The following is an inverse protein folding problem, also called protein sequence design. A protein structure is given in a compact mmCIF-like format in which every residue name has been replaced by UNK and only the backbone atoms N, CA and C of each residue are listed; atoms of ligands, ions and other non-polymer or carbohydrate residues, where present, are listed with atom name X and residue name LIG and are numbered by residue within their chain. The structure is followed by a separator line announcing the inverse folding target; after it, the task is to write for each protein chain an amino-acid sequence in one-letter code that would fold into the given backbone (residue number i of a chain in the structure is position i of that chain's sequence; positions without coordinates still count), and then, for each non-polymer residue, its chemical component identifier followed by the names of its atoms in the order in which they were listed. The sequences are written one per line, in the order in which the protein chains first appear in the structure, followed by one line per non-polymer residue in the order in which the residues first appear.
data_IF_705124014498
#
_entry.id   IF_705124014498
#
_cell.length_a   1.000
_cell.length_b   1.000
_cell.length_c   1.000
_cell.angle_alpha   90.00
_cell.angle_beta   90.00
_cell.angle_gamma   90.00
#
_symmetry.space_group_name_H-M   'P 1'
#
loop_
_entity.id
_entity.type
_entity.pdbx_description
1 polymer ?
#
# COMPACT_ATOMS: atom_id res chain seq x y z
N UNK A 1 -10.65 0.30 -52.77
CA UNK A 1 -10.74 0.09 -51.45
C UNK A 1 -11.26 -0.80 -50.53
N UNK A 2 -10.56 -0.86 -49.79
CA UNK A 2 -10.91 -2.23 -48.80
C UNK A 2 -9.99 -2.01 -47.47
N UNK A 3 -10.91 -1.19 -46.49
CA UNK A 3 -10.43 -0.89 -45.51
C UNK A 3 -10.48 -2.28 -44.27
N UNK A 4 -8.74 -2.44 -44.14
CA UNK A 4 -8.30 -3.34 -42.81
C UNK A 4 -8.76 -2.46 -41.84
N UNK A 5 -9.66 -2.83 -40.81
CA UNK A 5 -9.75 -2.14 -39.59
C UNK A 5 -9.16 -2.80 -38.54
N UNK A 6 -8.29 -2.86 -38.58
CA UNK A 6 -6.90 -3.69 -37.19
C UNK A 6 -7.97 -2.89 -35.83
N UNK A 7 -8.61 -4.34 -35.42
CA UNK A 7 -9.24 -4.22 -33.94
C UNK A 7 -7.85 -4.70 -33.40
N UNK A 8 -7.32 -3.27 -32.48
CA UNK A 8 -6.58 -3.53 -31.44
C UNK A 8 -7.41 -4.19 -30.39
N UNK A 9 -7.41 -5.63 -29.88
CA UNK A 9 -7.90 -6.44 -28.93
C UNK A 9 -7.31 -5.72 -27.80
N UNK A 10 -7.55 -4.82 -27.27
CA UNK A 10 -6.78 -4.41 -25.43
C UNK A 10 -6.87 -5.85 -25.30
N UNK A 11 -6.13 -6.63 -24.74
CA UNK A 11 -6.39 -8.00 -24.06
C UNK A 11 -5.97 -7.40 -22.76
N UNK A 12 -7.33 -7.06 -22.07
CA UNK A 12 -7.43 -6.81 -20.62
C UNK A 12 -7.01 -8.08 -20.01
N UNK A 13 -5.69 -8.15 -19.61
CA UNK A 13 -5.29 -9.33 -18.49
C UNK A 13 -5.90 -9.40 -17.45
N UNK A 14 -6.55 -10.50 -16.75
CA UNK A 14 -7.30 -10.62 -15.37
C UNK A 14 -6.43 -9.49 -14.39
N UNK A 15 -7.61 -8.68 -13.81
CA UNK A 15 -6.98 -7.63 -13.22
C UNK A 15 -6.57 -8.26 -11.70
N UNK A 16 -4.94 -8.60 -11.66
CA UNK A 16 -4.78 -8.89 -10.58
C UNK A 16 -4.69 -8.32 -9.67
N UNK A 17 -5.48 -8.41 -7.99
CA UNK A 17 -4.88 -7.54 -7.29
C UNK A 17 -3.35 -6.78 -7.06
N UNK A 18 -3.37 -6.04 -7.89
CA UNK A 18 -1.90 -5.85 -7.64
C UNK A 18 -1.69 -4.70 -6.25
N UNK A 19 -0.26 -4.98 -5.79
CA UNK A 19 0.04 -3.80 -4.32
C UNK A 19 0.21 -2.83 -5.28
N UNK A 20 0.19 -1.76 -4.26
CA UNK A 20 0.01 -0.28 -4.74
C UNK A 20 1.17 0.11 -3.36
N UNK A 21 2.08 0.95 -4.06
CA UNK A 21 2.99 1.54 -3.02
C UNK A 21 3.81 2.82 -3.58
N UNK A 22 4.59 3.07 -2.37
CA UNK A 22 5.57 4.08 -2.57
C UNK A 22 6.48 3.86 -2.94
N UNK A 23 7.40 4.10 -3.73
CA UNK A 23 8.88 3.65 -3.98
C UNK A 23 9.67 4.73 -3.92
N UNK A 24 10.79 5.23 -3.17
CA UNK A 24 12.23 6.01 -2.94
C UNK A 24 12.71 5.65 -3.95
N UNK A 25 13.12 6.27 -4.75
CA UNK A 25 14.79 5.97 -5.68
C UNK A 25 15.59 5.91 -4.53
N UNK A 26 15.34 6.43 -3.32
CA UNK A 26 16.83 6.23 -2.15
C UNK A 26 15.67 6.48 -0.53
N UNK A 27 16.07 5.74 0.06
CA UNK A 27 15.52 5.85 1.25
C UNK A 27 16.13 6.74 2.56
N UNK A 28 17.38 6.80 2.17
CA UNK A 28 18.66 7.97 2.91
C UNK A 28 19.66 8.77 2.04
N UNK A 29 18.73 9.62 2.43
CA UNK A 29 19.20 10.99 1.75
C UNK A 29 19.96 11.87 2.51
N UNK A 30 20.90 12.54 2.28
CA UNK A 30 21.49 13.52 2.81
C UNK A 30 20.64 15.07 2.66
N UNK A 31 21.10 15.76 3.85
CA UNK A 31 20.27 17.05 4.08
C UNK A 31 20.69 17.77 2.76
N UNK A 32 19.76 18.50 2.04
CA UNK A 32 19.75 19.03 1.02
C UNK A 32 19.37 18.31 0.08
N UNK A 33 19.60 16.88 -0.15
CA UNK A 33 18.99 16.59 -1.58
C UNK A 33 17.45 16.25 -1.48
N UNK A 34 17.94 15.88 -2.95
CA UNK A 34 16.17 15.65 -3.39
C UNK A 34 15.21 14.59 -2.97
N UNK A 35 14.14 14.90 -2.47
CA UNK A 35 13.09 13.23 -2.15
C UNK A 35 12.91 13.08 -3.69
N UNK A 36 12.68 11.91 -4.05
CA UNK A 36 12.07 11.35 -5.55
C UNK A 36 11.60 10.11 -5.29
N UNK A 37 9.69 10.04 -5.21
CA UNK A 37 9.39 9.33 -4.89
C UNK A 37 8.21 8.75 -5.91
N UNK A 38 7.93 7.63 -6.46
CA UNK A 38 7.13 6.76 -7.15
C UNK A 38 6.00 6.59 -6.54
N UNK A 39 4.66 6.47 -7.69
CA UNK A 39 3.62 6.11 -6.75
C UNK A 39 3.35 4.42 -7.81
N UNK A 40 3.58 3.12 -7.31
CA UNK A 40 3.65 1.58 -7.99
C UNK A 40 2.27 1.14 -8.05
N UNK A 41 2.22 0.70 -9.27
CA UNK A 41 0.86 -0.80 -9.42
C UNK A 41 1.19 -1.45 -9.79
N UNK A 42 1.80 -2.53 -9.16
CA UNK A 42 2.29 -4.06 -9.44
C UNK A 42 2.81 -4.96 -8.35
N UNK A 43 3.44 -5.73 -8.43
CA UNK A 43 3.58 -6.59 -7.43
C UNK A 43 5.35 -7.14 -7.16
N UNK A 44 6.18 -8.15 -7.03
CA UNK A 44 7.34 -8.12 -6.60
C UNK A 44 8.29 -6.80 -6.71
N UNK A 45 8.04 -5.41 -6.30
CA UNK A 45 8.63 -4.36 -6.82
C UNK A 45 8.66 -4.03 -8.03
N UNK A 46 7.45 -4.55 -9.09
CA UNK A 46 7.74 -3.84 -10.51
C UNK A 46 6.60 -3.51 -10.49
N UNK A 47 6.41 -2.56 -11.23
CA UNK A 47 4.83 -1.86 -11.33
C UNK A 47 4.91 -0.88 -12.32
N UNK A 48 3.75 -0.34 -12.94
CA UNK A 48 3.58 0.28 -13.37
C UNK A 48 3.54 1.97 -12.45
N UNK A 49 5.12 2.58 -13.03
CA UNK A 49 4.71 3.61 -12.20
C UNK A 49 3.63 5.11 -12.47
N UNK A 50 2.72 5.33 -11.51
CA UNK A 50 1.58 6.10 -11.73
C UNK A 50 2.08 7.71 -11.56
N UNK A 51 1.33 8.38 -12.71
CA UNK A 51 1.80 10.21 -12.35
C UNK A 51 1.09 10.53 -10.83
N UNK A 52 1.51 11.73 -10.32
CA UNK A 52 1.02 12.61 -9.75
C UNK A 52 -0.34 13.15 -10.10
N UNK A 53 -1.40 12.78 -9.74
CA UNK A 53 -2.81 12.45 -9.96
C UNK A 53 -4.03 13.15 -8.92
N UNK A 54 -3.85 14.42 -8.94
CA UNK A 54 -4.45 14.88 -7.21
C UNK A 54 -6.31 14.42 -7.28
N UNK A 55 -6.67 14.18 -8.37
CA UNK A 55 -7.89 14.10 -8.70
C UNK A 55 -7.84 12.49 -8.17
N UNK A 56 -7.14 11.55 -7.78
CA UNK A 56 -7.03 10.19 -7.45
C UNK A 56 -6.52 10.02 -6.03
N UNK A 57 -6.52 10.91 -5.25
CA UNK A 57 -6.02 10.67 -3.57
C UNK A 57 -6.58 11.94 -3.18
N UNK A 58 -7.12 11.48 -1.93
CA UNK A 58 -7.82 12.33 -0.89
C UNK A 58 -7.05 13.13 0.43
N UNK A 59 -5.83 12.38 0.30
CA UNK A 59 -4.71 12.58 1.32
C UNK A 59 -2.94 12.07 0.71
N UNK A 60 -2.54 12.97 0.39
CA UNK A 60 -1.37 13.12 0.70
C UNK A 60 0.17 13.98 0.76
N UNK A 61 0.71 13.28 2.43
CA UNK A 61 1.30 14.31 3.06
C UNK A 61 2.38 13.58 3.44
N UNK A 62 3.85 14.65 3.64
CA UNK A 62 5.19 14.35 3.98
C UNK A 62 4.49 14.94 5.12
N UNK A 63 5.10 13.86 6.46
CA UNK A 63 4.76 13.90 8.20
C UNK A 63 6.49 13.94 8.05
N UNK A 64 6.63 15.04 9.14
CA UNK A 64 8.63 15.04 9.72
C UNK A 64 7.91 15.91 10.82
N UNK A 65 9.49 15.59 11.66
CA UNK A 65 9.75 16.57 13.49
C UNK A 65 9.32 17.40 12.80
N UNK A 66 8.95 18.40 11.57
CA UNK A 66 8.66 19.77 11.26
C UNK A 66 7.43 19.97 10.91
N UNK A 67 6.81 19.14 11.15
CA UNK A 67 4.99 19.10 11.07
C UNK A 67 4.64 18.23 10.08
N UNK A 68 3.06 18.28 9.27
CA UNK A 68 2.69 17.88 8.61
C UNK A 68 2.65 18.75 6.91
N UNK A 69 2.72 18.13 6.02
CA UNK A 69 2.78 19.31 4.88
C UNK A 69 2.18 18.42 3.55
N UNK A 70 1.14 18.58 2.70
CA UNK A 70 1.03 18.31 1.18
C UNK A 70 1.95 17.66 0.61
N UNK A 71 2.24 16.77 0.26
CA UNK A 71 3.34 16.84 -1.49
C UNK A 71 2.76 17.62 -2.16
N UNK A 72 4.20 18.30 -2.83
CA UNK A 72 3.93 18.86 -3.50
C UNK A 72 3.94 18.34 -5.17
N UNK A 73 3.21 18.82 -6.17
CA UNK A 73 3.04 17.92 -7.32
C UNK A 73 2.32 18.77 -8.17
N UNK A 74 3.01 18.67 -9.36
CA UNK A 74 1.70 19.23 -10.96
C UNK A 74 1.32 17.44 -11.72
N UNK A 75 0.33 18.07 -11.83
CA UNK A 75 -0.73 16.67 -12.91
C UNK A 75 0.21 16.53 -13.58
N UNK A 76 0.27 14.86 -14.05
CA UNK A 76 1.24 14.48 -14.64
C UNK A 76 2.68 13.93 -14.83
N UNK A 77 3.31 14.51 -12.90
CA UNK A 77 4.74 13.80 -12.74
C UNK A 77 4.84 12.97 -12.33
N UNK A 78 5.96 12.55 -13.50
CA UNK A 78 6.76 11.35 -12.74
C UNK A 78 8.20 11.13 -12.64
N UNK A 79 8.93 10.75 -11.17
CA UNK A 79 7.95 10.43 -9.91
C UNK A 79 7.25 11.40 -10.01
N UNK A 80 6.11 11.18 -8.89
CA UNK A 80 4.93 11.53 -8.25
C UNK A 80 5.36 12.47 -7.36
N UNK A 81 6.52 12.31 -6.61
CA UNK A 81 6.82 13.36 -5.36
C UNK A 81 8.15 13.46 -5.78
N UNK A 82 8.38 14.97 -5.56
CA UNK A 82 9.50 15.36 -5.84
C UNK A 82 10.32 16.42 -4.74
N UNK A 83 10.64 16.64 -3.91
CA UNK A 83 10.55 17.73 -3.03
C UNK A 83 12.52 18.10 -2.81
N UNK A 84 12.42 18.98 -3.15
CA UNK A 84 13.71 19.65 -3.24
C UNK A 84 15.23 19.37 -2.21
N UNK A 85 14.49 19.85 -0.86
CA UNK A 85 14.89 19.93 0.57
C UNK A 85 14.28 19.50 1.71
N UNK A 86 13.44 17.86 1.36
CA UNK A 86 12.71 17.31 2.71
C UNK A 86 13.61 17.89 4.27
N UNK A 87 12.46 18.05 5.14
CA UNK A 87 13.23 18.73 6.78
C UNK A 87 14.11 17.10 6.97
N UNK A 88 15.15 17.64 7.77
CA UNK A 88 16.08 16.45 8.42
C UNK A 88 15.18 16.16 9.29
N UNK A 89 15.43 14.05 9.17
CA UNK A 89 14.80 13.39 10.55
C UNK A 89 14.00 12.22 9.45
N UNK A 90 13.19 11.73 10.34
CA UNK A 90 12.67 10.36 9.41
C UNK A 90 11.31 11.62 8.65
N UNK A 91 11.17 11.32 7.66
CA UNK A 91 10.19 11.50 6.90
C UNK A 91 9.29 10.85 6.34
N UNK A 92 8.10 10.78 6.62
CA UNK A 92 6.59 9.79 6.20
C UNK A 92 5.53 9.92 5.47
N UNK A 93 6.52 9.73 4.44
CA UNK A 93 4.92 9.77 3.03
C UNK A 93 3.77 9.11 3.42
N UNK A 94 2.71 9.78 3.68
CA UNK A 94 1.43 8.86 3.82
C UNK A 94 0.08 9.29 2.87
N UNK A 95 -0.13 8.49 1.63
CA UNK A 95 -1.15 8.31 0.50
C UNK A 95 -2.28 7.42 0.83
N UNK A 96 -3.80 8.64 1.07
CA UNK A 96 -5.10 8.04 0.51
C UNK A 96 -5.18 8.21 -0.97
N UNK A 97 -6.10 6.97 -1.41
CA UNK A 97 -6.56 7.01 -2.90
C UNK A 97 -8.00 7.38 -2.23
N UNK A 98 -8.70 7.84 -3.64
CA UNK A 98 -10.09 7.92 -3.98
C UNK A 98 -10.29 5.92 -3.95
N UNK A 99 -11.59 5.95 -3.80
CA UNK A 99 -12.35 4.70 -4.23
C UNK A 99 -12.40 4.63 -5.39
N UNK A 100 -11.51 2.96 -5.86
CA UNK A 100 -11.87 2.65 -7.46
C UNK A 100 -12.89 1.02 -7.25
N UNK A 101 -13.27 1.00 -8.45
CA UNK A 101 -14.17 -0.27 -8.71
C UNK A 101 -13.94 -1.26 -8.89
N UNK A 102 -14.06 -2.16 -9.06
CA UNK A 102 -13.69 -3.15 -9.85
C UNK A 102 -15.02 -4.48 -9.96
N UNK A 103 -14.90 -4.88 -11.12
CA UNK A 103 -16.09 -5.87 -11.47
C UNK A 103 -15.89 -7.29 -11.38
N UNK A 104 -16.14 -8.23 -10.73
CA UNK A 104 -15.75 -9.75 -11.37
C UNK A 104 -16.34 -10.46 -12.33
N UNK A 105 -16.21 -10.80 -13.21
CA UNK A 105 -17.06 -11.81 -13.67
C UNK A 105 -16.33 -13.00 -13.67
N UNK A 106 -15.52 -13.48 -12.42
CA UNK A 106 -14.79 -15.10 -12.45
C UNK A 106 -14.97 -15.13 -11.20
N UNK A 107 -14.93 -15.92 -10.43
CA UNK A 107 -15.00 -16.59 -8.90
C UNK A 107 -13.39 -17.27 -8.93
N UNK A 108 -12.89 -17.50 -10.22
CA UNK A 108 -11.09 -17.67 -10.16
C UNK A 108 -10.34 -16.95 -9.37
N UNK A 109 -10.65 -15.64 -9.55
CA UNK A 109 -9.80 -14.11 -9.83
C UNK A 109 -10.10 -13.97 -8.05
N UNK A 110 -11.28 -14.06 -7.97
CA UNK A 110 -11.66 -14.16 -6.44
C UNK A 110 -10.99 -14.89 -5.03
N UNK A 111 -11.00 -16.49 -5.91
CA UNK A 111 -10.30 -17.15 -4.91
C UNK A 111 -8.83 -17.46 -4.97
N UNK A 112 -8.21 -17.41 -6.38
CA UNK A 112 -6.81 -16.40 -5.93
C UNK A 112 -6.51 -15.38 -5.25
N UNK A 113 -7.04 -14.19 -5.12
CA UNK A 113 -7.09 -12.99 -4.33
C UNK A 113 -7.35 -13.40 -3.05
N UNK A 114 -8.74 -13.98 -2.33
CA UNK A 114 -9.00 -14.44 -0.93
C UNK A 114 -7.93 -15.64 -0.62
N UNK A 115 -7.51 -16.45 -1.11
CA UNK A 115 -6.64 -17.30 -0.75
C UNK A 115 -4.77 -16.82 -0.72
N UNK A 116 -4.68 -16.05 -1.34
CA UNK A 116 -3.37 -15.08 -1.75
C UNK A 116 -3.21 -13.92 -0.22
N UNK A 117 -4.25 -13.41 -0.38
CA UNK A 117 -4.29 -12.29 0.94
C UNK A 117 -4.96 -12.55 2.25
N UNK A 118 -5.06 -14.29 2.23
CA UNK A 118 -5.56 -14.88 3.64
C UNK A 118 -6.86 -14.36 4.49
N UNK A 119 -7.48 -13.90 3.26
CA UNK A 119 -9.22 -13.84 3.79
C UNK A 119 -9.77 -14.68 3.77
N UNK A 120 -9.52 -15.64 5.14
CA UNK A 120 -9.97 -17.21 4.83
C UNK A 120 -11.47 -16.99 5.24
N UNK A 121 -12.30 -15.99 6.24
CA UNK A 121 -13.32 -15.69 6.00
C UNK A 121 -14.55 -15.41 5.00
N UNK A 122 -13.89 -14.92 4.04
CA UNK A 122 -14.64 -14.37 2.82
C UNK A 122 -15.59 -15.11 2.23
N UNK A 123 -15.99 -16.38 2.03
CA UNK A 123 -16.65 -17.29 1.56
C UNK A 123 -17.78 -17.58 2.46
N UNK A 124 -17.43 -17.62 3.67
CA UNK A 124 -18.49 -17.65 4.89
C UNK A 124 -19.67 -16.58 4.86
N UNK A 125 -19.00 -15.47 4.73
CA UNK A 125 -19.57 -13.90 4.84
C UNK A 125 -20.34 -13.83 3.84
N UNK A 126 -19.63 -14.36 2.39
CA UNK A 126 -20.48 -13.93 1.20
C UNK A 126 -21.62 -14.90 1.01
N UNK A 127 -21.98 -16.25 1.33
CA UNK A 127 -22.83 -17.28 1.89
C UNK A 127 -23.69 -16.58 2.31
N UNK A 128 -23.62 -16.54 3.38
CA UNK A 128 -24.36 -15.43 4.70
C UNK A 128 -25.00 -14.65 4.40
N UNK A 129 -24.59 -13.76 3.03
CA UNK A 129 -25.35 -12.18 2.78
C UNK A 129 -25.94 -13.07 1.61
N UNK A 130 -25.59 -14.08 1.01
CA UNK A 130 -26.63 -14.69 -0.31
C UNK A 130 -26.36 -13.69 -1.27
N UNK A 131 -24.97 -13.35 -1.06
CA UNK A 131 -24.52 -12.83 -2.64
C UNK A 131 -24.23 -13.53 -3.72
N UNK A 132 -24.41 -13.21 -4.91
CA UNK A 132 -24.25 -14.09 -6.04
C UNK A 132 -22.89 -14.19 -6.49
N UNK A 133 -22.57 -15.71 -6.96
CA UNK A 133 -21.39 -16.10 -7.13
C UNK A 133 -20.43 -15.14 -8.08
N UNK A 134 -21.13 -14.63 -9.02
CA UNK A 134 -20.77 -13.37 -10.74
C UNK A 134 -21.93 -12.79 -10.96
N UNK A 135 -22.04 -12.26 -12.29
CA UNK A 135 -20.87 -10.79 -11.61
C UNK A 135 -20.97 -10.27 -10.10
N UNK A 136 -20.39 -9.57 -9.45
CA UNK A 136 -20.49 -9.05 -8.48
C UNK A 136 -19.37 -7.74 -8.43
N UNK A 137 -19.79 -6.58 -7.55
CA UNK A 137 -18.74 -5.24 -7.74
C UNK A 137 -18.23 -5.20 -6.38
N UNK A 138 -16.96 -5.29 -6.69
CA UNK A 138 -16.41 -4.50 -4.53
C UNK A 138 -15.51 -2.88 -5.45
N UNK A 139 -15.68 -2.50 -4.42
CA UNK A 139 -15.02 -0.94 -4.25
C UNK A 139 -13.68 -1.12 -3.51
N UNK A 140 -12.60 -0.40 -3.45
CA UNK A 140 -11.29 -0.97 -3.14
C UNK A 140 -10.23 0.73 -2.64
N UNK A 141 -10.27 0.77 -1.63
CA UNK A 141 -9.31 2.15 -1.38
C UNK A 141 -7.57 1.54 -0.81
N UNK A 142 -7.10 2.74 -1.63
CA UNK A 142 -5.72 2.30 -1.12
C UNK A 142 -4.63 3.15 -0.29
N UNK A 143 -3.90 2.81 0.62
CA UNK A 143 -3.47 3.77 2.12
C UNK A 143 -1.79 3.09 2.33
N UNK A 144 -1.04 4.09 1.59
CA UNK A 144 0.28 3.66 1.28
C UNK A 144 1.24 4.51 2.16
N UNK A 145 2.23 3.76 2.96
CA UNK A 145 3.08 4.94 3.66
C UNK A 145 4.54 4.49 3.27
N UNK A 146 5.71 5.67 3.28
CA UNK A 146 6.99 5.10 3.16
C UNK A 146 7.82 6.47 3.95
N UNK A 147 8.98 5.13 4.94
CA UNK A 147 9.58 6.08 5.78
C UNK A 147 10.74 6.21 4.77
N UNK A 148 11.45 7.25 4.99
CA UNK A 148 12.61 8.19 4.40
C UNK A 148 13.44 8.76 5.31
N UNK A 149 14.48 8.66 5.18
CA UNK A 149 15.45 9.22 6.38
C UNK A 149 15.95 10.07 5.77
N UNK A 150 16.10 11.22 6.15
CA UNK A 150 16.78 12.56 5.41
C UNK A 150 17.94 12.98 7.09
N UNK A 151 19.06 13.25 6.32
CA UNK A 151 20.58 12.80 7.15
C UNK A 151 20.36 12.37 8.27
N UNK A 152 20.36 12.63 9.90
CA UNK A 152 20.44 12.34 10.89
C UNK A 152 19.01 10.92 10.73
N UNK A 153 18.09 10.76 10.40
CA UNK A 153 17.27 10.15 10.43
C UNK A 153 16.30 10.16 11.53
N UNK A 154 16.11 10.56 12.24
CA UNK A 154 15.44 10.57 13.77
C UNK A 154 13.97 11.25 13.56
N UNK A 155 13.02 10.19 14.36
CA UNK A 155 11.93 10.74 14.36
C UNK A 155 11.31 9.13 14.70
N UNK A 156 10.18 8.82 14.57
CA UNK A 156 8.84 7.86 14.92
C UNK A 156 7.93 8.07 13.82
N UNK A 157 7.25 6.75 13.15
CA UNK A 157 5.94 6.68 12.58
C UNK A 157 5.08 6.71 13.61
N UNK A 158 4.00 7.30 13.44
CA UNK A 158 2.82 7.21 13.76
C UNK A 158 1.61 7.06 12.96
N UNK A 159 0.48 6.95 13.95
CA UNK A 159 -1.13 6.96 13.06
C UNK A 159 -0.98 8.49 12.63
N UNK A 160 -1.17 8.23 11.22
CA UNK A 160 -1.71 9.53 10.61
C UNK A 160 -3.32 9.89 10.47
N UNK A 161 -4.30 8.70 10.64
CA UNK A 161 -5.51 8.92 10.32
C UNK A 161 -6.19 8.14 9.44
N UNK A 162 -4.99 7.63 8.65
CA UNK A 162 -6.00 6.26 7.47
C UNK A 162 -6.96 5.43 8.34
N UNK A 163 -7.51 4.98 7.03
CA UNK A 163 -9.09 4.14 7.58
C UNK A 163 -8.37 2.81 8.01
N UNK A 164 -7.16 2.16 7.15
CA UNK A 164 -6.34 0.90 7.50
C UNK A 164 -4.98 1.61 7.56
N UNK A 165 -3.92 0.95 8.19
CA UNK A 165 -2.87 1.52 8.48
C UNK A 165 -2.10 0.73 9.30
N UNK A 166 -0.46 0.44 8.50
CA UNK A 166 0.24 0.10 8.92
C UNK A 166 1.00 0.95 9.97
N UNK A 167 1.51 0.52 11.29
CA UNK A 167 2.52 1.88 11.92
C UNK A 167 3.66 1.47 12.13
N UNK A 168 4.81 1.40 11.92
CA UNK A 168 6.04 1.11 12.16
C UNK A 168 6.24 1.65 13.74
N UNK A 169 6.43 0.27 14.91
CA UNK A 169 7.31 0.84 16.02
C UNK A 169 8.73 1.19 16.44
N UNK A 170 9.32 0.73 15.64
CA UNK A 170 10.89 1.01 15.20
C UNK A 170 10.94 1.11 14.22
N UNK A 171 12.02 2.67 14.40
CA UNK A 171 12.87 3.24 13.25
C UNK A 171 13.67 2.43 12.82
N UNK A 172 13.86 2.18 11.11
CA UNK A 172 14.37 1.64 10.55
C UNK A 172 16.08 1.85 10.30
N UNK A 173 16.03 3.19 10.53
CA UNK A 173 17.38 3.94 10.81
C UNK A 173 18.46 4.44 12.14
N UNK A 174 17.56 4.21 13.00
CA UNK A 174 18.02 4.57 14.17
C UNK A 174 17.68 3.80 15.38
N UNK A 175 16.99 2.97 15.12
CA UNK A 175 16.48 2.07 16.28
C UNK A 175 17.53 0.46 16.21
N UNK A 176 17.73 -0.34 17.31
CA UNK A 176 17.90 -2.01 17.31
C UNK A 176 17.05 -2.65 16.51
N UNK A 177 17.45 -3.34 15.29
CA UNK A 177 17.02 -4.38 14.55
C UNK A 177 17.70 -5.68 14.90
N UNK A 178 18.62 -5.37 15.87
CA UNK A 178 18.66 -7.35 16.02
C UNK A 178 17.20 -8.32 16.06
N UNK A 179 16.62 -8.14 17.20
CA UNK A 179 15.03 -8.48 17.03
C UNK A 179 14.20 -8.34 15.75
N UNK A 180 14.57 -7.76 15.24
CA UNK A 180 13.76 -7.19 13.75
C UNK A 180 13.03 -6.22 13.62
N UNK A 181 12.02 -5.74 12.78
CA UNK A 181 11.02 -4.40 12.78
C UNK A 181 10.02 -4.79 13.41
N UNK A 182 9.60 -4.20 14.20
CA UNK A 182 8.24 -4.04 15.21
C UNK A 182 6.99 -3.46 14.28
N UNK A 183 6.04 -3.54 13.87
CA UNK A 183 4.88 -3.30 13.52
C UNK A 183 3.54 -2.94 14.27
N UNK A 184 2.98 -2.61 13.72
CA UNK A 184 1.04 -2.60 14.77
C UNK A 184 -0.18 -1.70 13.22
N UNK A 185 -0.81 -2.47 13.07
CA UNK A 185 -1.61 -2.87 11.81
C UNK A 185 -2.86 -2.35 12.77
N UNK A 186 -3.96 -1.36 12.12
CA UNK A 186 -4.69 -0.47 12.58
C UNK A 186 -6.25 -0.75 11.81
N UNK A 187 -7.17 -0.41 12.47
CA UNK A 187 -8.40 -0.15 11.42
C UNK A 187 -9.41 0.30 12.02
N UNK A 188 -9.13 1.65 11.69
CA UNK A 188 -10.19 2.78 12.57
C UNK A 188 -9.41 2.89 13.54
N UNK A 189 -9.61 2.87 15.23
CA UNK A 189 -9.19 3.16 16.35
C UNK A 189 -8.86 2.04 16.89
N UNK A 190 -8.98 0.77 15.92
CA UNK A 190 -8.76 -0.41 16.74
C UNK A 190 -7.35 -1.27 15.92
N UNK A 191 -6.60 -1.92 17.05
CA UNK A 191 -6.04 -2.89 16.36
C UNK A 191 -6.25 -3.88 15.42
N UNK A 192 -5.80 -4.46 14.74
CA UNK A 192 -6.08 -5.44 13.80
C UNK A 192 -5.63 -6.80 14.33
N UNK A 193 -6.15 -7.68 14.98
CA UNK A 193 -5.81 -8.79 15.75
C UNK A 193 -5.78 -10.01 14.69
N UNK A 194 -4.88 -10.94 14.57
CA UNK A 194 -5.11 -11.82 13.39
C UNK A 194 -4.89 -12.08 11.88
N UNK A 195 -4.14 -10.86 11.54
CA UNK A 195 -4.24 -10.31 9.98
C UNK A 195 -3.16 -10.78 9.86
N UNK A 196 -2.99 -11.14 8.24
CA UNK A 196 -2.15 -11.32 7.58
C UNK A 196 -1.02 -10.31 7.18
N UNK A 197 0.18 -10.27 7.21
CA UNK A 197 0.93 -9.36 6.99
C UNK A 197 1.63 -10.10 6.22
N UNK A 198 1.83 -9.45 4.64
CA UNK A 198 2.47 -9.67 3.64
C UNK A 198 4.01 -8.84 3.81
N UNK A 199 4.65 -9.15 2.93
CA UNK A 199 5.89 -8.84 3.22
C UNK A 199 7.14 -9.21 2.33
N UNK A 200 7.36 -8.38 1.38
CA UNK A 200 8.50 -8.23 0.03
C UNK A 200 9.70 -7.84 0.59
N UNK A 201 10.74 -8.77 0.62
CA UNK A 201 12.20 -8.51 0.73
C UNK A 201 13.15 -7.98 -0.63
N UNK A 202 13.83 -7.07 -1.00
CA UNK A 202 14.52 -6.62 -2.30
C UNK A 202 15.73 -6.90 -1.65
N UNK A 203 16.54 -7.52 -1.89
CA UNK A 203 18.37 -7.59 -1.64
C UNK A 203 18.78 -6.63 -2.69
N UNK A 204 20.35 -6.18 -2.70
CA UNK A 204 20.42 -5.15 -3.12
C UNK A 204 20.86 -5.84 -4.69
N UNK A 205 21.01 -6.91 -4.91
CA UNK A 205 20.88 -7.39 -5.96
C UNK A 205 19.63 -7.59 -6.96
N UNK A 206 18.70 -7.38 -6.50
CA UNK A 206 17.29 -7.06 -7.31
C UNK A 206 16.85 -8.32 -6.63
N UNK A 207 17.26 -9.08 -6.00
CA UNK A 207 16.63 -10.63 -5.65
C UNK A 207 15.13 -10.41 -4.44
N UNK A 208 13.95 -10.66 -4.91
CA UNK A 208 12.44 -10.61 -4.14
C UNK A 208 11.94 -11.55 -3.48
N UNK A 209 12.26 -11.32 -2.18
CA UNK A 209 11.26 -12.46 -1.51
C UNK A 209 10.09 -12.19 -0.69
N UNK A 210 9.05 -13.24 -0.49
CA UNK A 210 8.05 -13.00 0.06
C UNK A 210 7.61 -13.81 1.29
N UNK A 211 7.41 -12.75 2.40
CA UNK A 211 7.06 -13.79 3.47
C UNK A 211 5.73 -13.50 4.23
N UNK A 212 5.04 -14.28 4.91
CA UNK A 212 3.64 -14.09 5.38
C UNK A 212 3.58 -14.24 7.34
N UNK A 213 3.47 -13.00 7.39
CA UNK A 213 3.02 -13.48 9.27
C UNK A 213 1.62 -12.79 9.10
N UNK A 214 1.41 -13.12 10.64
CA UNK A 214 0.18 -12.74 11.39
C UNK A 214 0.31 -11.85 12.38
N UNK A 215 -0.25 -11.15 12.70
CA UNK A 215 -0.32 -10.06 14.08
C UNK A 215 -1.18 -11.06 15.08
N UNK A 216 -0.65 -10.23 16.25
CA UNK A 216 -0.90 -10.98 17.62
C UNK A 216 -2.12 -10.27 18.22
N UNK A 217 -2.44 -10.28 19.43
CA UNK A 217 -3.95 -9.87 19.68
C UNK A 217 -3.87 -8.44 19.92
N UNK A 218 -2.91 -7.99 20.11
CA UNK A 218 -3.34 -6.05 20.12
C UNK A 218 -2.35 -5.91 18.81
N UNK A 219 -2.38 -6.26 17.66
CA UNK A 219 -2.38 -5.92 16.51
C UNK A 219 -1.01 -5.81 16.06
N UNK A 220 0.11 -6.39 16.77
CA UNK A 220 1.89 -6.29 16.38
C UNK A 220 2.55 -7.32 15.98
N UNK A 221 3.20 -7.26 15.14
CA UNK A 221 3.90 -8.08 14.40
C UNK A 221 5.20 -7.76 14.26
N UNK A 222 6.26 -8.80 14.59
CA UNK A 222 7.79 -8.10 14.48
C UNK A 222 8.65 -8.96 12.68
N UNK A 223 9.08 -8.40 11.90
CA UNK A 223 9.52 -8.83 11.02
C UNK A 223 10.89 -8.67 11.24
N UNK A 224 12.00 -9.79 10.96
CA UNK A 224 12.91 -9.46 10.60
C UNK A 224 13.41 -8.96 9.46
N UNK A 225 14.57 -8.28 9.07
CA UNK A 225 14.65 -7.53 8.24
C UNK A 225 16.65 -7.81 8.36
N UNK A 226 17.46 -7.40 7.03
CA UNK A 226 18.72 -7.55 6.79
C UNK A 226 18.89 -6.46 6.32
N UNK A 227 20.49 -5.74 6.65
CA UNK A 227 21.34 -4.12 6.35
C UNK A 227 21.41 -4.36 4.77
N UNK A 228 20.90 -3.36 4.14
CA UNK A 228 21.40 -2.75 3.11
C UNK A 228 20.06 -3.54 2.04
N UNK A 229 18.92 -4.02 2.71
CA UNK A 229 18.03 -4.34 2.27
C UNK A 229 16.65 -3.34 1.79
N UNK A 230 15.58 -3.29 0.93
CA UNK A 230 14.44 -2.70 0.83
C UNK A 230 13.18 -3.32 0.99
N UNK A 231 12.22 -3.22 2.00
CA UNK A 231 11.22 -3.61 1.86
C UNK A 231 9.74 -3.35 1.56
N UNK A 232 9.25 -3.98 1.35
CA UNK A 232 7.48 -3.30 1.45
C UNK A 232 6.50 -4.53 1.51
N UNK A 233 5.43 -4.31 3.06
CA UNK A 233 4.55 -5.00 3.70
C UNK A 233 3.11 -4.15 3.17
N UNK A 234 2.55 -5.04 3.18
CA UNK A 234 1.30 -5.30 2.66
C UNK A 234 0.17 -5.94 3.66
N UNK A 235 -1.21 -5.43 4.04
CA UNK A 235 -1.94 -6.03 4.54
C UNK A 235 -3.61 -5.33 4.60
N UNK A 236 -4.15 -6.36 3.47
CA UNK A 236 -5.74 -6.05 3.16
C UNK A 236 -7.13 -6.66 4.76
N UNK A 237 -7.83 -5.78 4.08
CA UNK A 237 -9.05 -6.28 5.11
C UNK A 237 -10.70 -5.95 3.94
N UNK A 238 -11.32 -6.54 3.98
CA UNK A 238 -12.49 -6.68 3.49
C UNK A 238 -13.85 -6.35 4.90
N UNK A 239 -14.85 -5.79 4.11
CA UNK A 239 -15.70 -5.70 4.86
C UNK A 239 -17.14 -5.10 3.70
N UNK A 240 -18.42 -5.48 4.21
CA UNK A 240 -19.47 -4.97 3.78
C UNK A 240 -19.61 -3.13 3.75
N UNK A 241 -19.55 -2.82 2.52
CA UNK A 241 -19.81 -1.45 2.21
C UNK A 241 -20.77 -0.56 2.81
N UNK A 242 -20.85 0.40 3.32
CA UNK A 242 -21.75 1.44 3.64
C UNK A 242 -22.87 1.50 2.55
N UNK A 243 -24.11 1.85 3.12
CA UNK A 243 -25.38 1.88 2.15
C UNK A 243 -24.91 3.45 0.97
N UNK A 244 -24.21 4.67 1.76
CA UNK A 244 -23.35 5.24 0.54
C UNK A 244 -22.39 5.00 -0.12
N UNK A 245 -21.35 3.76 -0.37
CA UNK A 245 -20.47 3.26 -0.90
C UNK A 245 -21.50 2.60 -1.80
N UNK A 246 -22.61 1.75 -1.27
CA UNK A 246 -23.22 0.90 -2.37
C UNK A 246 -23.85 1.57 -3.34
N UNK A 247 -24.26 2.56 -3.24
CA UNK A 247 -25.32 3.70 -3.81
C UNK A 247 -24.02 4.28 -5.08
N UNK A 248 -23.07 5.16 -4.57
CA UNK A 248 -22.11 5.45 -5.71
C UNK A 248 -21.29 4.54 -6.25
N UNK A 249 -21.35 3.16 -5.76
CA UNK A 249 -20.70 2.31 -6.47
C UNK A 249 -21.54 1.44 -7.84
N UNK A 250 -22.77 1.98 -7.64
CA UNK A 250 -24.09 1.29 -8.36
C UNK A 250 -24.02 0.21 -8.10
N UNK A 251 -23.78 -0.54 -6.68
CA UNK A 251 -24.05 -1.93 -6.01
C UNK A 251 -22.80 -3.01 -6.16
N UNK A 252 -21.76 -2.17 -5.22
CA UNK A 252 -20.61 -2.99 -4.88
C UNK A 252 -21.30 -3.73 -3.79
N UNK A 253 -21.00 -4.76 -3.21
CA UNK A 253 -21.80 -5.60 -2.36
C UNK A 253 -19.89 -6.13 -1.30
N UNK A 254 -19.09 -5.61 -1.82
CA UNK A 254 -17.94 -5.85 -0.93
C UNK A 254 -16.99 -4.31 -1.16
N UNK A 255 -16.18 -4.24 0.02
CA UNK A 255 -15.52 -2.91 -0.07
C UNK A 255 -13.69 -3.20 0.53
N UNK A 256 -12.83 -3.35 0.10
CA UNK A 256 -11.24 -4.09 0.24
C UNK A 256 -10.58 -2.47 0.81
N UNK A 257 -9.57 -2.51 1.71
CA UNK A 257 -9.25 -1.74 2.25
C UNK A 257 -7.49 -2.15 2.61
N UNK A 258 -6.40 -1.53 1.33
CA UNK A 258 -5.35 -2.16 1.52
C UNK A 258 -4.22 -1.19 2.35
N UNK A 259 -3.65 -1.66 2.92
CA UNK A 259 -2.66 -0.74 3.87
C UNK A 259 -1.32 -1.18 3.18
N UNK A 260 -0.56 -0.76 2.98
CA UNK A 260 1.10 -0.78 2.49
C UNK A 260 2.19 -0.01 3.04
N UNK A 261 3.26 -0.15 3.19
CA UNK A 261 4.32 0.43 3.83
C UNK A 261 5.57 -0.02 3.06
N UNK A 262 6.52 0.82 2.15
CA UNK A 262 8.07 0.74 2.36
C UNK A 262 8.70 1.35 3.11
N UNK A 263 10.16 0.97 3.60
CA UNK A 263 11.37 1.10 3.87
C UNK A 263 12.54 0.72 3.47
N UNK A 264 13.58 1.20 3.85
CA UNK A 264 15.02 0.47 3.87
C UNK A 264 15.61 0.11 4.96
N UNK A 265 16.63 -0.30 5.17
CA UNK A 265 17.87 -1.11 6.17
C UNK A 265 18.96 -0.63 5.95
N UNK A 266 19.55 -0.07 6.48
CA UNK A 266 20.98 1.06 5.64
C UNK A 266 21.66 -0.52 6.04
N UNK A 267 23.08 0.04 5.30
CA UNK A 267 24.13 -1.15 5.67
C UNK A 267 25.17 -1.06 6.75
#
# INVERSE_FOLDING_TARGET
MRSLALIIALAAGPASAHEFWLEAEDYTLATGDAMTVSIVNGDEFKGQKIPYLPQKFITFLNISGAGSQPVPGRVGDRPAVQIDAPPEGLNVLAYESTDSLVEYDGWDVVTRFVAHKGLDDFYADHAARGLPEEPFREVYSRYSKALIAVGNGVGADRRTGLETEIVALTNPYTDDLSDGMAFQLWYGDAPRADARFEVWDRSPAGEVRQTFYRTDAEGRVTVPVEAGHAYMADAVLYREPSAATVEASGGAVWETLWANMTWAVPE
#
